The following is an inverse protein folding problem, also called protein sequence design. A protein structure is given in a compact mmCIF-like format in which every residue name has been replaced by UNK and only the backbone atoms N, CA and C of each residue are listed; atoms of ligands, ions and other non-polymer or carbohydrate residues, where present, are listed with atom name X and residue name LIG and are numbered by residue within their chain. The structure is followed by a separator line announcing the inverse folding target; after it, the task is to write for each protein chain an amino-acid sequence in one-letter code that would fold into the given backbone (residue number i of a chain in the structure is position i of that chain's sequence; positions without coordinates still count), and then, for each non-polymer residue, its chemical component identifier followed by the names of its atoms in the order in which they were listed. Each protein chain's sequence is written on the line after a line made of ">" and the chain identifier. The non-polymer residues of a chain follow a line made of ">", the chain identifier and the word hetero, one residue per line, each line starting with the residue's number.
data_IF_614176336904
#
_entry.id   IF_614176336904
#
_cell.length_a   1.000
_cell.length_b   1.000
_cell.length_c   1.000
_cell.angle_alpha   90.00
_cell.angle_beta   90.00
_cell.angle_gamma   90.00
#
_symmetry.space_group_name_H-M   'P 1'
#
loop_
_entity.id
_entity.type
_entity.pdbx_description
1 polymer ?
#
# COMPACT_ATOMS: atom_id res chain seq x y z
N UNK A 1 -5.44 17.37 -4.94
CA UNK A 1 -6.33 16.41 -3.97
C UNK A 1 -6.51 16.64 -2.60
N UNK A 2 -7.37 16.09 -1.83
CA UNK A 2 -7.24 15.81 -0.43
C UNK A 2 -6.61 14.52 0.14
N UNK A 3 -6.77 14.18 1.18
CA UNK A 3 -6.17 12.79 1.37
C UNK A 3 -6.98 11.72 0.95
N UNK A 4 -8.04 12.19 1.14
CA UNK A 4 -9.56 10.85 0.93
C UNK A 4 -9.30 10.51 -0.47
N UNK A 5 -9.22 11.57 -1.51
CA UNK A 5 -9.16 11.18 -3.00
C UNK A 5 -7.82 11.44 -3.56
N UNK A 6 -6.91 11.39 -2.36
CA UNK A 6 -5.72 10.57 -2.95
C UNK A 6 -5.43 8.89 -2.58
N UNK A 7 -6.43 8.50 -1.67
CA UNK A 7 -6.42 7.03 -1.45
C UNK A 7 -7.43 6.55 -2.34
N UNK A 8 -8.77 7.19 -2.52
CA UNK A 8 -9.49 6.70 -3.52
C UNK A 8 -8.89 6.54 -4.98
N UNK A 9 -8.10 7.54 -5.46
CA UNK A 9 -7.45 7.56 -6.78
C UNK A 9 -6.73 6.37 -7.08
N UNK A 10 -5.81 5.94 -6.12
CA UNK A 10 -4.57 4.68 -6.02
C UNK A 10 -5.35 4.19 -5.75
N UNK A 11 -6.24 3.55 -5.17
CA UNK A 11 -7.26 2.17 -4.45
C UNK A 11 -7.26 2.00 -6.11
N UNK A 12 -7.94 2.90 -6.72
CA UNK A 12 -8.92 2.41 -7.83
C UNK A 12 -8.16 2.53 -9.09
N UNK A 13 -6.93 3.21 -9.19
CA UNK A 13 -6.03 3.06 -10.11
C UNK A 13 -4.90 1.57 -10.11
N UNK A 14 -5.25 1.12 -9.01
CA UNK A 14 -4.48 -0.52 -8.62
C UNK A 14 -5.02 -1.07 -9.29
N UNK A 15 -6.65 -1.04 -8.67
CA UNK A 15 -7.43 -2.23 -9.08
C UNK A 15 -7.96 -2.37 -10.94
N UNK A 16 -8.06 -0.57 -11.17
CA UNK A 16 -8.09 -1.18 -12.85
C UNK A 16 -6.70 -1.19 -13.47
N UNK A 17 -5.74 -0.95 -13.11
CA UNK A 17 -4.36 -1.73 -13.68
C UNK A 17 -4.16 -3.10 -13.45
N UNK A 18 -4.99 -3.98 -12.36
CA UNK A 18 -5.04 -5.26 -12.33
C UNK A 18 -6.37 -6.31 -12.73
N UNK A 19 -7.11 -5.43 -13.30
CA UNK A 19 -8.29 -5.85 -14.09
C UNK A 19 -8.16 -6.38 -15.31
N UNK A 20 -8.53 -8.01 -14.62
CA UNK A 20 -8.94 -8.63 -16.68
C UNK A 20 -7.01 -8.88 -16.94
N UNK A 21 -6.36 -8.98 -16.11
CA UNK A 21 -4.83 -9.31 -16.09
C UNK A 21 -4.91 -11.03 -15.83
N UNK A 22 -4.50 -11.64 -16.76
CA UNK A 22 -4.85 -13.45 -16.54
C UNK A 22 -3.81 -13.53 -15.34
N UNK A 23 -4.62 -14.98 -14.77
CA UNK A 23 -3.46 -15.30 -13.49
C UNK A 23 -2.24 -15.91 -13.85
N UNK A 24 -1.83 -16.17 -15.39
CA UNK A 24 -0.34 -16.26 -15.29
C UNK A 24 0.44 -15.26 -15.56
N UNK A 25 -0.29 -14.18 -15.51
CA UNK A 25 0.72 -13.26 -16.08
C UNK A 25 1.36 -12.46 -14.75
N UNK A 26 0.30 -12.77 -14.03
CA UNK A 26 0.90 -12.40 -12.15
C UNK A 26 2.14 -13.06 -11.91
N UNK A 27 2.87 -14.25 -12.33
CA UNK A 27 3.65 -14.85 -11.81
C UNK A 27 4.99 -14.51 -12.63
N UNK A 28 4.34 -13.64 -13.84
CA UNK A 28 5.78 -13.19 -14.80
C UNK A 28 7.35 -12.35 -13.76
N UNK A 29 8.25 -12.56 -14.01
CA UNK A 29 8.81 -11.60 -13.62
C UNK A 29 9.30 -10.71 -14.28
N UNK A 30 9.74 -9.13 -13.64
CA UNK A 30 10.08 -8.07 -14.86
C UNK A 30 9.12 -7.14 -14.52
N UNK A 31 7.85 -6.87 -13.73
CA UNK A 31 7.11 -5.65 -13.59
C UNK A 31 8.00 -4.76 -13.15
N UNK A 32 8.25 -4.84 -12.05
CA UNK A 32 9.87 -3.98 -11.05
C UNK A 32 10.77 -4.92 -10.63
N UNK A 33 12.00 -4.50 -11.69
CA UNK A 33 13.30 -5.18 -11.60
C UNK A 33 12.62 -7.01 -12.18
N UNK A 34 13.09 -7.91 -10.71
CA UNK A 34 12.51 -8.90 -10.59
C UNK A 34 11.00 -8.82 -10.02
N UNK A 35 10.61 -8.46 -9.73
CA UNK A 35 9.25 -8.71 -8.90
C UNK A 35 8.37 -9.07 -10.10
N UNK A 36 7.10 -9.72 -10.01
CA UNK A 36 6.06 -10.10 -10.58
C UNK A 36 5.31 -9.14 -9.87
N UNK A 37 4.22 -8.70 -10.54
CA UNK A 37 2.85 -8.22 -10.28
C UNK A 37 2.24 -8.81 -9.49
N UNK A 38 2.02 -10.09 -8.57
CA UNK A 38 1.78 -10.44 -7.78
C UNK A 38 3.15 -9.63 -6.43
N UNK A 39 3.94 -9.99 -6.80
CA UNK A 39 5.03 -9.66 -5.62
C UNK A 39 4.78 -7.56 -4.99
N UNK A 40 4.61 -6.91 -6.31
CA UNK A 40 4.17 -5.77 -6.18
C UNK A 40 3.01 -5.34 -5.71
N UNK A 41 1.97 -6.07 -6.05
CA UNK A 41 0.36 -6.12 -4.64
C UNK A 41 0.58 -6.45 -3.74
N UNK A 42 1.79 -7.58 -3.22
CA UNK A 42 1.85 -8.04 -1.83
C UNK A 42 2.94 -6.96 -1.42
N UNK A 43 3.62 -5.70 -1.84
CA UNK A 43 4.18 -4.88 -1.47
C UNK A 43 3.65 -3.97 -0.82
N UNK A 44 2.48 -3.62 -1.85
CA UNK A 44 1.67 -2.17 -1.66
C UNK A 44 0.57 -2.90 -0.27
N UNK A 45 0.39 -4.08 -0.37
CA UNK A 45 -0.68 -4.84 0.52
C UNK A 45 0.15 -4.22 1.85
N UNK A 46 1.84 -4.21 2.39
CA UNK A 46 2.35 -4.36 3.82
C UNK A 46 2.40 -2.90 3.84
N UNK A 47 2.55 -2.13 3.10
CA UNK A 47 2.44 -0.53 3.10
C UNK A 47 0.99 -0.24 3.68
N UNK A 48 0.16 -0.79 2.99
CA UNK A 48 -1.13 -0.04 3.04
C UNK A 48 -1.12 -0.90 4.54
N UNK A 49 -0.96 -1.56 5.37
CA UNK A 49 -0.88 -2.27 6.92
C UNK A 49 -0.09 -1.08 7.71
N UNK A 50 1.41 -1.00 7.06
CA UNK A 50 1.67 0.03 7.38
C UNK A 50 1.07 1.25 7.76
N UNK A 51 0.50 1.67 6.56
CA UNK A 51 -0.21 3.35 6.73
C UNK A 51 -0.90 3.05 7.62
N UNK A 52 -2.06 1.92 7.67
CA UNK A 52 -3.04 2.23 8.76
C UNK A 52 -2.54 2.01 10.21
N UNK A 53 -1.44 1.16 10.51
CA UNK A 53 -0.96 1.22 11.55
C UNK A 53 -0.72 3.03 12.28
N UNK A 54 -0.18 3.41 10.93
CA UNK A 54 0.25 5.22 11.48
C UNK A 54 -0.78 5.81 11.43
N UNK A 55 -2.00 5.58 11.10
CA UNK A 55 -3.26 6.57 10.98
C UNK A 55 -4.04 6.04 12.66
N UNK A 56 -3.57 4.56 13.05
CA UNK A 56 -3.86 4.31 14.28
C UNK A 56 -3.58 4.69 15.43
N UNK A 57 -2.44 5.37 15.31
CA UNK A 57 -1.54 6.50 16.00
C UNK A 57 -2.22 7.38 16.27
N UNK A 58 -2.58 8.35 15.24
CA UNK A 58 -2.56 9.85 15.28
C UNK A 58 -4.41 9.70 15.93
N UNK A 59 -4.86 8.80 15.91
CA UNK A 59 -6.02 8.45 16.05
C UNK A 59 -5.89 8.23 18.08
N UNK A 60 -4.84 7.84 18.13
CA UNK A 60 -4.83 7.04 19.54
C UNK A 60 -5.60 5.77 20.36
N UNK A 61 -5.59 4.99 18.93
CA UNK A 61 -6.05 3.62 18.84
C UNK A 61 -4.58 2.89 19.30
N UNK A 62 -5.48 1.77 19.96
CA UNK A 62 -4.29 0.57 20.65
C UNK A 62 -3.62 0.12 18.71
N UNK A 63 -2.55 -0.12 18.57
CA UNK A 63 -1.51 -0.66 17.50
C UNK A 63 -0.56 -1.66 18.04
N UNK A 64 -0.49 -2.70 17.70
CA UNK A 64 0.85 -3.66 17.69
C UNK A 64 2.11 -2.47 16.88
N UNK A 65 2.02 -1.95 15.87
CA UNK A 65 3.00 -1.48 15.56
C UNK A 65 3.92 -2.13 14.66
N UNK A 66 3.41 -3.44 14.35
CA UNK A 66 4.68 -4.52 13.88
C UNK A 66 5.06 -3.76 12.18
N UNK A 67 4.24 -3.38 11.82
CA UNK A 67 4.86 -2.86 10.26
C UNK A 67 5.13 -1.76 10.02
N UNK A 68 4.75 -0.73 10.51
CA UNK A 68 5.04 0.54 10.70
C UNK A 68 6.81 0.91 11.39
N UNK A 69 6.65 0.11 12.57
CA UNK A 69 8.15 -0.32 12.77
C UNK A 69 9.08 -0.63 12.42
N UNK A 70 8.98 -1.58 11.79
CA UNK A 70 10.14 -2.69 10.40
C UNK A 70 10.20 -2.20 9.40
N UNK A 71 8.73 -1.07 8.90
CA UNK A 71 9.11 -0.05 7.44
C UNK A 71 10.14 0.97 8.28
N UNK A 72 10.06 1.81 8.90
CA UNK A 72 11.45 2.75 9.64
C UNK A 72 12.38 2.89 10.05
N UNK A 73 12.51 1.44 10.32
CA UNK A 73 13.93 0.28 10.96
C UNK A 73 14.73 0.21 9.88
N UNK A 74 14.12 -0.27 8.79
CA UNK A 74 14.92 -0.94 7.83
C UNK A 74 13.70 -1.12 6.65
N UNK A 75 13.66 -0.28 6.04
CA UNK A 75 12.82 -0.62 4.83
C UNK A 75 12.87 -1.60 3.81
N UNK A 76 14.20 -1.58 2.98
CA UNK A 76 15.10 -2.98 2.53
C UNK A 76 14.70 -4.23 3.09
N UNK A 77 14.82 -4.35 4.17
CA UNK A 77 14.56 -5.97 4.90
C UNK A 77 12.85 -6.05 5.43
N UNK A 78 12.37 -4.84 5.42
CA UNK A 78 10.83 -4.82 5.88
C UNK A 78 10.12 -5.67 4.02
N UNK A 79 10.72 -5.14 3.01
CA UNK A 79 9.86 -5.05 1.85
C UNK A 79 10.29 -6.38 1.63
N UNK A 80 11.48 -7.00 1.37
CA UNK A 80 12.01 -8.42 1.54
C UNK A 80 11.11 -9.32 1.74
N UNK A 81 10.90 -9.11 3.52
CA UNK A 81 10.45 -10.18 4.26
C UNK A 81 8.83 -9.63 3.87
N UNK A 82 8.08 -8.86 3.85
CA UNK A 82 6.66 -9.01 3.38
C UNK A 82 6.35 -9.57 2.00
N UNK A 83 6.88 -9.58 0.95
CA UNK A 83 7.18 -9.87 -0.09
C UNK A 83 7.13 -11.76 -0.14
N UNK A 84 8.40 -11.79 0.55
CA UNK A 84 8.62 -13.24 0.53
C UNK A 84 7.61 -14.18 1.44
N UNK A 85 6.71 -13.60 2.09
CA UNK A 85 5.71 -14.16 3.32
C UNK A 85 4.70 -14.33 2.37
N UNK A 86 4.54 -13.91 1.43
CA UNK A 86 3.45 -13.57 0.67
C UNK A 86 3.72 -14.20 -1.09
N UNK A 87 5.03 -14.68 -1.11
CA UNK A 87 5.49 -15.11 -2.42
C UNK A 87 5.09 -16.63 -3.21
N UNK A 88 4.65 -17.65 -2.27
CA UNK A 88 3.85 -19.01 -2.56
C UNK A 88 2.03 -18.77 -2.05
N UNK A 89 1.17 -17.52 -2.26
CA UNK A 89 -0.27 -17.53 -2.19
C UNK A 89 -0.63 -17.59 -3.50
N UNK A 90 -1.58 -17.40 -3.77
CA UNK A 90 -2.16 -17.43 -5.35
C UNK A 90 -2.91 -15.51 -5.50
N UNK A 91 -3.33 -15.61 -6.74
CA UNK A 91 -2.96 -14.07 -6.92
C UNK A 91 -4.30 -13.78 -6.57
N UNK A 92 -5.45 -14.54 -6.35
CA UNK A 92 -6.87 -14.57 -5.39
C UNK A 92 -6.73 -14.07 -4.04
N UNK A 93 -5.55 -14.52 -3.35
CA UNK A 93 -5.58 -14.49 -1.87
C UNK A 93 -4.70 -13.12 -2.01
N UNK A 94 -3.60 -12.78 -2.74
CA UNK A 94 -2.74 -11.65 -2.73
C UNK A 94 -3.85 -10.27 -2.69
N UNK A 95 -4.67 -10.81 -4.05
CA UNK A 95 -6.13 -9.51 -4.30
C UNK A 95 -6.44 -9.44 -2.62
N UNK A 96 -7.27 -10.59 -2.00
CA UNK A 96 -7.64 -10.58 -1.23
C UNK A 96 -7.24 -9.47 0.18
N UNK A 97 -6.30 -9.81 0.44
CA UNK A 97 -5.16 -9.06 0.98
C UNK A 97 -5.33 -7.77 0.98
N UNK A 98 -4.99 -7.50 -0.24
CA UNK A 98 -5.08 -5.96 -0.39
C UNK A 98 -6.58 -5.39 -0.59
N UNK A 99 -7.28 -5.53 -0.85
CA UNK A 99 -8.54 -5.24 -0.88
C UNK A 99 -8.95 -5.17 0.85
N UNK A 100 -8.86 -5.56 1.72
CA UNK A 100 -8.84 -5.99 3.37
C UNK A 100 -8.14 -4.70 3.66
N UNK A 101 -6.84 -4.08 3.31
CA UNK A 101 -5.97 -3.38 3.99
C UNK A 101 -6.21 -2.65 3.41
N UNK A 102 -6.85 -1.75 1.87
CA UNK A 102 -7.28 -0.65 1.78
C UNK A 102 -8.73 -0.35 2.33
N UNK A 103 -9.54 -0.79 2.34
CA UNK A 103 -10.68 -0.91 3.41
C UNK A 103 -10.54 -0.62 4.49
N UNK A 104 -9.48 -1.32 5.56
CA UNK A 104 -9.35 -0.32 6.65
C UNK A 104 -8.51 0.49 7.06
N UNK A 105 -7.87 0.70 5.94
CA UNK A 105 -6.70 2.02 5.73
C UNK A 105 -7.99 3.00 5.48
N UNK A 106 -8.54 3.13 4.41
CA UNK A 106 -9.76 3.82 4.40
C UNK A 106 -11.07 4.39 5.86
N UNK A 107 -11.39 3.42 6.22
CA UNK A 107 -11.91 3.21 7.41
C UNK A 107 -11.29 4.46 8.49
N UNK A 108 -10.15 4.23 8.48
CA UNK A 108 -9.15 4.73 9.55
C UNK A 108 -9.11 6.54 9.04
N UNK A 109 -9.06 6.32 7.76
CA UNK A 109 -9.06 8.06 7.98
C UNK A 109 -9.80 8.84 7.91
N UNK A 110 -10.91 8.04 7.46
CA UNK A 110 -12.69 8.87 7.71
C UNK A 110 -12.65 9.09 9.12
N UNK A 111 -12.34 8.52 10.24
CA UNK A 111 -12.21 8.82 11.57
C UNK A 111 -11.54 9.98 11.80
N UNK A 112 -10.30 10.31 11.05
CA UNK A 112 -9.53 11.90 11.37
C UNK A 112 -10.45 12.74 11.10
N UNK A 113 -10.30 13.65 12.39
CA UNK A 113 -10.96 15.29 11.90
C UNK A 113 -10.38 16.18 10.38
N UNK A 114 -10.90 16.59 10.05
CA UNK A 114 -10.39 17.24 8.67
C UNK A 114 -9.13 18.05 9.10
N UNK A 115 -9.39 19.34 10.43
CA UNK A 115 -8.74 20.16 11.35
C UNK A 115 -7.30 19.50 11.71
N UNK A 116 -7.04 18.35 11.60
CA UNK A 116 -6.01 17.46 12.62
C UNK A 116 -5.18 16.76 11.43
N UNK A 117 -5.92 17.16 10.05
CA UNK A 117 -5.10 16.12 8.82
C UNK A 117 -3.76 16.76 8.77
N UNK A 118 -3.08 18.10 8.67
CA UNK A 118 -2.39 18.81 8.74
C UNK A 118 -1.50 19.18 10.15
N UNK A 119 -1.89 18.00 11.09
CA UNK A 119 -1.19 18.54 12.23
C UNK A 119 -0.13 17.47 12.70
N UNK A 120 1.09 18.08 12.89
CA UNK A 120 2.27 17.32 12.70
C UNK A 120 2.02 16.69 14.47
N UNK A 121 2.31 15.09 14.26
CA UNK A 121 2.39 14.32 15.89
C UNK A 121 3.76 14.17 16.16
N UNK A 122 4.17 12.65 15.92
CA UNK A 122 5.59 12.20 16.50
C UNK A 122 6.36 11.94 14.85
N UNK A 123 7.45 12.12 15.22
CA UNK A 123 8.75 12.00 14.13
C UNK A 123 8.13 13.69 12.88
N UNK A 124 7.65 14.74 14.08
CA UNK A 124 7.47 15.72 12.73
C UNK A 124 6.13 16.07 11.48
N UNK A 125 5.76 14.83 11.45
CA UNK A 125 4.67 14.57 10.26
C UNK A 125 3.42 14.56 10.67
N UNK A 126 2.53 14.90 9.91
CA UNK A 126 0.94 14.82 9.88
C UNK A 126 0.44 13.82 9.20
N UNK A 127 -1.00 13.40 9.21
CA UNK A 127 -1.25 12.05 8.52
C UNK A 127 -1.50 12.74 7.18
N UNK A 128 -1.71 14.03 6.59
CA UNK A 128 -1.63 14.21 5.18
C UNK A 128 0.03 14.02 4.95
N UNK A 129 0.66 14.40 5.45
CA UNK A 129 2.09 14.32 5.18
C UNK A 129 2.86 12.29 4.76
N UNK A 130 2.44 11.43 5.73
CA UNK A 130 1.44 10.15 5.57
C UNK A 130 1.63 9.73 4.42
N UNK A 131 -0.02 10.01 4.14
CA UNK A 131 -1.27 9.76 2.70
C UNK A 131 -0.13 9.97 1.64
N UNK A 132 0.94 11.50 1.67
CA UNK A 132 1.17 11.96 0.44
C UNK A 132 2.11 11.03 -0.26
N UNK A 133 3.32 10.66 0.89
CA UNK A 133 4.67 9.89 0.68
C UNK A 133 3.69 8.28 -0.01
N UNK A 134 3.10 8.31 1.35
CA UNK A 134 1.97 6.60 0.30
C UNK A 134 1.62 6.59 -1.06
N UNK A 135 0.99 7.68 -1.15
CA UNK A 135 -0.06 8.07 -2.76
C UNK A 135 1.41 7.91 -3.53
N UNK A 136 2.93 8.82 -3.60
CA UNK A 136 3.15 8.90 -4.64
C UNK A 136 4.13 7.49 -4.32
N UNK A 137 4.57 6.88 -3.63
CA UNK A 137 5.16 5.54 -4.08
C UNK A 137 4.10 4.28 -4.43
N UNK A 138 2.76 4.75 -4.35
CA UNK A 138 1.90 3.63 -4.74
C UNK A 138 1.70 4.17 -6.25
N UNK A 139 1.60 5.37 -6.79
CA UNK A 139 1.84 5.56 -8.01
C UNK A 139 2.77 5.07 -8.92
N UNK A 140 4.09 5.10 -8.66
CA UNK A 140 5.04 4.40 -9.57
C UNK A 140 4.97 3.02 -9.50
N UNK A 141 4.15 2.36 -8.62
CA UNK A 141 4.17 0.86 -8.64
C UNK A 141 3.05 0.55 -9.28
N UNK A 142 2.00 1.18 -9.64
CA UNK A 142 0.44 1.58 -10.60
C UNK A 142 1.64 1.36 -12.10
N UNK A 143 2.13 2.39 -12.31
CA UNK A 143 2.55 2.75 -13.26
C UNK A 143 3.57 1.71 -13.72
N UNK A 144 3.70 0.86 -12.91
CA UNK A 144 5.12 -0.02 -13.38
C UNK A 144 4.08 -1.54 -13.88
N UNK A 145 3.00 -1.87 -13.08
CA UNK A 145 1.76 -2.39 -13.39
C UNK A 145 1.34 -2.32 -15.17
N UNK A 146 1.37 -1.16 -15.18
CA UNK A 146 0.48 -0.59 -15.97
C UNK A 146 1.06 -0.88 -17.32
N UNK A 147 2.49 -0.42 -17.40
CA UNK A 147 3.89 -1.05 -18.29
C UNK A 147 3.67 -2.27 -18.70
N UNK A 148 3.53 -3.13 -17.76
CA UNK A 148 4.27 -4.35 -17.80
C UNK A 148 2.94 -5.26 -18.46
N UNK A 149 1.44 -4.55 -17.86
CA UNK A 149 0.21 -4.91 -18.72
C UNK A 149 0.29 -4.76 -20.06
N UNK A 150 1.00 -3.63 -20.91
CA UNK A 150 0.76 -3.13 -22.21
C UNK A 150 1.58 -3.60 -23.02
N UNK A 151 3.02 -4.53 -22.34
CA UNK A 151 3.75 -5.27 -23.00
C UNK A 151 3.07 -6.97 -23.49
N UNK A 152 2.34 -6.89 -22.88
CA UNK A 152 1.67 -8.81 -22.59
C UNK A 152 0.55 -8.67 -23.57
#
# INVERSE_FOLDING_TARGET
>A
MNAAEMLDNVHLRTIRALDDLPELQWDIPGACGNWTVKEIVAHLTSYELALAEGLKTFLGQPSTRTYISRLLEDGAKFNEEEVEKRRYTTAQRVMDDYNDAQIQTVSLLAQIPAEKLQQKGTADRSPNDFITSFYNHAVEHCEQIEKFRNRS
#
